data_IF_548742491858
#
_entry.id   IF_548742491858
#
_cell.length_a   1.000
_cell.length_b   1.000
_cell.length_c   1.000
_cell.angle_alpha   90.00
_cell.angle_beta   90.00
_cell.angle_gamma   90.00
#
_symmetry.space_group_name_H-M   'P 1'
#
loop_
_entity.id
_entity.type
_entity.pdbx_description
1 polymer ?
#
# COMPACT_ATOMS: atom_id res chain seq x y z
N UNK A 1 5.21 13.86 0.20
CA UNK A 1 3.74 13.72 -0.45
C UNK A 1 3.33 13.52 -1.71
N UNK A 2 2.55 12.78 -2.64
CA UNK A 2 2.27 12.58 -3.55
C UNK A 2 2.40 13.88 -4.75
N UNK A 3 2.63 14.09 -5.28
CA UNK A 3 2.31 15.36 -6.04
C UNK A 3 0.93 15.31 -7.08
N UNK A 4 0.70 16.68 -7.23
CA UNK A 4 -0.48 17.34 -7.14
C UNK A 4 -2.27 15.86 -6.85
N UNK A 5 -1.80 15.48 -5.47
CA UNK A 5 -2.66 14.70 -4.91
C UNK A 5 -4.28 15.36 -5.06
N UNK A 6 -5.41 14.74 -5.05
CA UNK A 6 -6.47 15.47 -4.47
C UNK A 6 -7.53 14.04 -4.28
N UNK A 7 -8.44 14.42 -3.96
CA UNK A 7 -9.86 14.00 -3.36
C UNK A 7 -10.19 12.29 -3.83
N UNK A 8 -9.63 12.45 -5.81
CA UNK A 8 -10.13 11.69 -6.45
C UNK A 8 -8.49 10.66 -6.57
N UNK A 9 -7.59 10.55 -6.11
CA UNK A 9 -7.16 9.62 -5.52
C UNK A 9 -7.18 8.80 -4.81
N UNK A 10 -6.58 7.69 -5.87
CA UNK A 10 -6.83 6.22 -5.10
C UNK A 10 -5.81 5.37 -4.90
N UNK A 11 -5.25 5.12 -4.01
CA UNK A 11 -4.24 4.27 -3.77
C UNK A 11 -4.65 2.47 -3.79
N UNK A 12 -3.59 2.20 -4.59
CA UNK A 12 -3.61 0.31 -4.55
C UNK A 12 -2.64 0.06 -4.10
N UNK A 13 -2.45 -1.21 -3.06
CA UNK A 13 -1.00 -1.70 -2.09
C UNK A 13 -0.94 -2.87 -2.51
N UNK A 14 -0.51 -3.69 -3.68
CA UNK A 14 -0.17 -4.92 -3.78
C UNK A 14 0.55 -5.43 -2.49
N UNK A 15 0.21 -6.83 -2.17
CA UNK A 15 0.59 -7.17 -0.83
C UNK A 15 0.94 -9.41 -1.58
N UNK A 16 2.13 -9.68 -1.33
CA UNK A 16 2.26 -10.85 -1.11
C UNK A 16 2.96 -11.35 -0.32
N UNK A 17 3.22 -11.04 0.93
CA UNK A 17 3.49 -11.52 2.57
C UNK A 17 2.86 -10.91 3.31
N UNK A 18 2.25 -11.49 4.39
CA UNK A 18 2.20 -11.58 5.78
C UNK A 18 1.87 -10.27 6.33
N UNK A 19 0.75 -9.34 6.03
CA UNK A 19 0.36 -8.02 6.85
C UNK A 19 1.50 -7.06 5.87
N UNK A 20 2.04 -7.48 4.77
CA UNK A 20 2.48 -6.71 4.21
C UNK A 20 2.89 -5.30 4.18
N UNK A 21 1.22 -4.42 3.74
CA UNK A 21 1.06 -3.26 3.41
C UNK A 21 1.62 -2.40 5.25
N UNK A 22 1.96 -3.27 6.10
CA UNK A 22 2.39 -2.79 7.18
C UNK A 22 3.34 -1.81 7.20
N UNK A 23 4.49 -2.15 6.29
CA UNK A 23 5.97 -1.96 5.41
C UNK A 23 5.57 -0.77 4.97
N UNK A 24 4.39 -0.04 4.43
CA UNK A 24 3.84 1.50 3.56
C UNK A 24 3.13 2.03 4.78
N UNK A 25 3.08 1.48 6.21
CA UNK A 25 2.24 2.08 6.91
C UNK A 25 1.96 3.25 7.12
N UNK A 26 2.97 3.85 7.31
CA UNK A 26 2.98 5.82 7.02
C UNK A 26 2.78 6.55 5.68
N UNK A 27 2.99 6.07 4.89
CA UNK A 27 3.02 6.67 3.63
C UNK A 27 1.28 6.16 3.44
N UNK A 28 0.89 5.28 3.69
CA UNK A 28 -0.88 5.08 3.85
C UNK A 28 -1.63 6.58 4.68
N UNK A 29 -1.01 6.21 5.68
CA UNK A 29 -1.61 7.16 6.93
C UNK A 29 -1.37 8.27 6.61
N UNK A 30 -0.40 8.90 5.61
CA UNK A 30 -0.34 10.28 5.39
C UNK A 30 -0.81 10.13 4.01
N UNK A 31 -1.57 9.95 3.60
CA UNK A 31 -2.10 9.62 2.07
C UNK A 31 -3.41 9.86 2.88
N UNK A 32 -4.26 9.06 3.83
CA UNK A 32 -5.34 9.32 4.26
C UNK A 32 -5.34 10.77 5.40
N UNK A 33 -4.38 11.16 5.49
CA UNK A 33 -3.84 12.39 6.63
C UNK A 33 -5.06 13.68 5.55
N UNK A 34 -4.05 13.05 4.54
CA UNK A 34 -4.27 14.47 2.87
C UNK A 34 -5.60 14.33 2.59
N UNK A 35 -6.20 12.99 2.39
CA UNK A 35 -8.12 13.07 2.25
C UNK A 35 -8.56 13.72 2.81
N UNK A 36 -8.11 13.27 4.19
CA UNK A 36 -9.29 14.05 4.94
C UNK A 36 -9.00 15.29 5.61
N UNK A 37 -8.18 15.99 5.24
CA UNK A 37 -7.26 17.50 5.24
C UNK A 37 -8.88 17.73 4.00
N UNK A 38 -8.56 18.13 2.71
CA UNK A 38 -9.17 18.26 1.78
C UNK A 38 -10.83 17.62 1.96
N UNK A 39 -11.64 17.00 2.43
CA UNK A 39 -12.83 16.78 3.15
C UNK A 39 -13.24 17.88 4.45
N UNK A 40 -11.99 17.89 5.39
CA UNK A 40 -12.35 19.00 6.32
C UNK A 40 -12.67 20.27 5.85
N UNK A 41 -11.84 20.94 4.48
CA UNK A 41 -12.04 22.04 4.12
C UNK A 41 -13.29 22.41 3.23
N UNK A 42 -13.79 21.04 2.82
CA UNK A 42 -15.15 21.51 2.10
C UNK A 42 -16.22 21.21 3.08
N UNK A 43 -16.38 20.43 3.88
CA UNK A 43 -17.31 20.41 4.87
C UNK A 43 -17.13 20.17 6.25
N UNK A 44 -17.96 20.51 7.38
CA UNK A 44 -17.20 20.12 8.50
C UNK A 44 -17.95 19.26 9.41
N UNK A 45 -18.93 18.40 8.81
CA UNK A 45 -19.07 16.78 9.06
C UNK A 45 -19.35 15.72 7.63
N UNK A 46 -19.10 14.87 7.63
CA UNK A 46 -19.05 13.59 6.67
C UNK A 46 -18.70 12.34 7.23
N UNK A 47 -19.01 11.57 6.28
CA UNK A 47 -19.07 10.14 6.81
C UNK A 47 -18.68 9.39 5.57
N UNK A 48 -16.96 9.66 5.20
CA UNK A 48 -16.60 8.70 4.08
C UNK A 48 -15.41 7.93 4.35
N UNK A 49 -14.95 6.82 3.91
CA UNK A 49 -13.11 6.32 3.76
C UNK A 49 -13.14 6.63 2.52
N UNK A 50 -11.71 6.99 2.06
CA UNK A 50 -11.00 7.15 0.57
C UNK A 50 -10.93 5.91 0.52
N UNK A 51 -10.83 6.01 -1.06
CA UNK A 51 -10.85 4.64 -2.22
C UNK A 51 -9.36 4.20 -1.77
N UNK A 52 -8.99 3.78 -0.73
CA UNK A 52 -7.41 2.66 -0.77
C UNK A 52 -7.80 1.66 -0.73
N UNK A 53 -7.02 0.43 -1.08
CA UNK A 53 -7.34 -1.06 -1.73
C UNK A 53 -5.86 -1.36 -1.36
N UNK A 54 -6.23 -2.59 -0.58
CA UNK A 54 -5.07 -3.66 -0.42
C UNK A 54 -5.18 -4.79 -1.19
N UNK A 55 -4.43 -5.23 -2.43
CA UNK A 55 -4.46 -6.04 -3.37
C UNK A 55 -3.55 -7.34 -2.81
N UNK A 56 -4.03 -8.22 -2.32
CA UNK A 56 -3.72 -9.78 -1.41
C UNK A 56 -3.72 -10.64 -2.40
N UNK A 57 -2.20 -10.90 -2.83
CA UNK A 57 -1.94 -12.30 -4.07
C UNK A 57 -2.11 -13.80 -3.64
N UNK A 58 -3.06 -13.91 -4.43
CA UNK A 58 -3.24 -15.99 -3.71
C UNK A 58 -4.16 -16.04 -2.60
N UNK A 59 -3.76 -15.40 -1.52
CA UNK A 59 -4.61 -15.16 -0.15
C UNK A 59 -4.61 -13.89 0.45
N UNK A 60 -5.86 -13.98 1.88
CA UNK A 60 -5.27 -12.80 2.54
C UNK A 60 -4.21 -12.94 3.44
N UNK A 61 -3.47 -11.93 3.67
CA UNK A 61 -2.18 -11.67 3.85
C UNK A 61 -2.46 -10.69 5.99
N UNK A 62 -3.91 -10.37 5.67
CA UNK A 62 -3.80 -9.55 7.07
C UNK A 62 -5.49 -8.86 6.72
N UNK A 63 -5.37 -7.99 8.22
CA UNK A 63 -6.36 -6.90 8.26
C UNK A 63 -5.82 -5.17 8.43
N UNK A 64 -5.92 -4.79 7.08
CA UNK A 64 -5.56 -3.10 7.09
C UNK A 64 -6.51 -2.64 7.67
N UNK A 65 -7.74 -2.75 8.10
CA UNK A 65 -8.85 -1.83 8.77
C UNK A 65 -8.33 -0.42 9.29
N UNK A 66 -6.81 -0.81 10.37
CA UNK A 66 -6.69 0.07 11.10
C UNK A 66 -5.90 1.43 10.30
N UNK A 67 -5.33 0.87 9.10
CA UNK A 67 -4.67 2.00 8.43
C UNK A 67 -6.03 2.37 7.21
N UNK A 68 -7.11 2.64 8.22
CA UNK A 68 -8.31 3.46 6.70
C UNK A 68 -8.50 2.45 5.45
N UNK A 69 -8.18 1.10 5.64
CA UNK A 69 -8.27 0.29 4.42
C UNK A 69 -10.26 -0.37 4.99
N UNK A 70 -10.99 0.70 4.36
CA UNK A 70 -12.05 0.55 4.94
C UNK A 70 -13.38 0.43 4.34
N UNK A 71 -14.68 0.02 3.92
CA UNK A 71 -14.91 -1.46 4.43
C UNK A 71 -14.05 -2.11 3.87
N UNK A 72 -14.49 -3.61 4.58
CA UNK A 72 -14.21 -4.86 4.76
C UNK A 72 -13.51 -5.51 3.36
N UNK A 73 -14.71 -4.72 1.88
CA UNK A 73 -14.27 -4.91 0.64
C UNK A 73 -13.31 -4.58 -0.12
N UNK A 74 -12.78 -3.33 0.74
CA UNK A 74 -11.47 -2.76 0.13
C UNK A 74 -10.47 -3.75 0.06
N UNK A 75 -10.33 -5.37 0.98
CA UNK A 75 -9.13 -5.68 1.30
C UNK A 75 -9.51 -6.78 0.14
N UNK A 76 -8.76 -6.89 -1.24
CA UNK A 76 -9.35 -7.28 -2.32
C UNK A 76 -7.97 -8.90 -2.62
N UNK A 77 -8.49 -9.76 -2.89
CA UNK A 77 -8.04 -11.44 -2.87
C UNK A 77 -7.87 -11.32 -4.67
N UNK A 78 -7.25 -11.56 -4.92
CA UNK A 78 -6.60 -12.01 -6.30
C UNK A 78 -5.78 -13.58 -6.25
N UNK A 79 -5.99 -13.62 -7.50
CA UNK A 79 -5.33 -15.34 -7.90
C UNK A 79 -4.05 -14.81 -8.38
N UNK A 80 -3.09 -15.71 -8.30
CA UNK A 80 -1.23 -15.50 -8.02
C UNK A 80 -1.29 -15.84 -9.93
N UNK A 81 -2.21 -14.30 -10.70
CA UNK A 81 -1.84 -13.87 -12.23
C UNK A 81 -1.54 -12.89 -12.39
N UNK A 82 -0.63 -12.27 -12.94
CA UNK A 82 -0.24 -10.86 -13.33
C UNK A 82 -1.17 -10.00 -13.85
N UNK A 83 -1.60 -10.86 -14.87
CA UNK A 83 -2.79 -10.08 -15.81
C UNK A 83 -4.09 -9.89 -14.86
N UNK A 84 -5.14 -11.10 -14.13
CA UNK A 84 -5.97 -11.20 -13.12
C UNK A 84 -5.60 -9.84 -11.97
N UNK A 85 -4.33 -9.69 -11.70
CA UNK A 85 -3.96 -8.13 -10.43
C UNK A 85 -4.24 -6.94 -11.28
N UNK A 86 -3.61 -7.22 -12.57
CA UNK A 86 -3.91 -5.88 -12.99
C UNK A 86 -4.68 -5.63 -13.59
N UNK A 87 -6.11 -5.97 -14.16
CA UNK A 87 -7.33 -5.95 -14.08
C UNK A 87 -7.86 -5.71 -12.84
N UNK A 88 -7.97 -6.03 -11.68
CA UNK A 88 -8.34 -5.52 -10.19
C UNK A 88 -8.51 -4.90 -9.76
N UNK A 89 -6.73 -4.02 -9.89
CA UNK A 89 -6.16 -2.52 -10.27
C UNK A 89 -6.83 -1.75 -10.47
N UNK A 90 -6.99 -1.94 -12.03
CA UNK A 90 -7.51 -1.29 -13.33
C UNK A 90 -9.28 -1.00 -12.65
N UNK A 91 -10.23 -1.44 -12.46
CA UNK A 91 -11.20 -2.06 -12.11
C UNK A 91 -11.52 -0.92 -10.92
N UNK A 92 -10.57 -0.88 -9.58
CA UNK A 92 -10.36 -0.27 -8.55
C UNK A 92 -10.23 1.42 -9.62
N UNK A 93 -9.93 1.68 -10.75
CA UNK A 93 -9.81 3.14 -11.03
C UNK A 93 -8.27 3.81 -10.19
N UNK A 94 -7.24 2.46 -9.43
CA UNK A 94 -5.82 2.83 -8.12
C UNK A 94 -5.25 4.15 -9.63
N UNK A 95 -4.82 5.22 -8.71
CA UNK A 95 -4.03 6.11 -9.42
C UNK A 95 -2.84 6.33 -8.86
N UNK A 96 -2.30 5.69 -7.62
CA UNK A 96 -1.42 5.98 -6.56
C UNK A 96 -0.86 4.08 -6.25
N UNK A 97 0.27 3.81 -7.11
CA UNK A 97 0.61 2.28 -6.95
C UNK A 97 1.66 2.13 -6.03
N UNK A 98 1.21 0.86 -5.04
CA UNK A 98 2.20 0.53 -4.35
C UNK A 98 2.74 -0.75 -4.64
N UNK A 99 4.09 -1.31 -4.94
CA UNK A 99 4.29 -2.70 -5.54
C UNK A 99 5.43 -3.25 -4.29
N UNK A 100 5.24 -4.34 -4.25
CA UNK A 100 6.11 -5.24 -3.41
C UNK A 100 7.49 -5.04 -4.07
N UNK A 101 9.14 -4.57 -3.53
CA UNK A 101 10.13 -4.88 -3.97
C UNK A 101 10.15 -6.93 -3.65
N UNK A 102 10.31 -7.14 -5.08
CA UNK A 102 10.06 -8.34 -5.47
C UNK A 102 11.09 -8.43 -7.06
N UNK A 103 11.43 -9.24 -7.73
CA UNK A 103 12.58 -9.76 -8.95
C UNK A 103 11.54 -9.26 -10.31
N UNK A 104 12.19 -8.51 -11.16
CA UNK A 104 11.98 -8.29 -12.51
C UNK A 104 11.20 -9.45 -13.06
N UNK A 105 10.49 -9.93 -13.77
CA UNK A 105 9.68 -10.90 -15.00
C UNK A 105 9.33 -10.06 -16.05
N UNK A 106 8.61 -11.07 -16.54
CA UNK A 106 8.09 -10.72 -17.76
C UNK A 106 6.47 -11.11 -18.12
N UNK A 107 5.96 -10.57 -17.06
CA UNK A 107 4.65 -11.16 -16.90
C UNK A 107 3.73 -11.49 -18.27
N UNK A 108 2.75 -12.01 -18.35
CA UNK A 108 2.14 -11.55 -19.43
C UNK A 108 0.79 -10.76 -18.99
N UNK A 109 0.74 -9.69 -19.95
CA UNK A 109 -0.70 -8.79 -19.78
C UNK A 109 -1.03 -8.64 -20.80
N UNK A 110 -2.66 -8.43 -20.82
CA UNK A 110 -3.55 -8.00 -21.46
C UNK A 110 -3.02 -6.60 -22.00
N UNK A 111 -2.91 -6.06 -23.48
CA UNK A 111 -2.57 -4.85 -24.18
C UNK A 111 -3.12 -3.64 -23.63
N UNK A 112 -4.80 -4.19 -23.34
CA UNK A 112 -5.91 -3.44 -22.74
C UNK A 112 -5.91 -3.03 -21.18
N UNK A 113 -5.12 -4.08 -20.68
CA UNK A 113 -4.96 -4.00 -19.07
C UNK A 113 -3.54 -3.00 -19.06
N UNK A 114 -2.72 -3.24 -19.44
CA UNK A 114 -1.68 -2.70 -19.77
C UNK A 114 -1.86 -0.67 -20.21
N UNK A 115 -2.34 -0.69 -21.26
CA UNK A 115 -3.20 0.40 -22.00
C UNK A 115 -3.69 1.63 -20.60
N UNK A 116 -4.89 0.66 -20.41
CA UNK A 116 -5.97 1.41 -19.02
C UNK A 116 -5.02 1.90 -17.99
N UNK A 117 -3.91 0.91 -17.47
CA UNK A 117 -2.95 1.59 -16.58
C UNK A 117 -2.19 2.01 -16.83
N UNK A 118 -1.61 2.68 -17.92
CA UNK A 118 -0.79 4.03 -18.56
C UNK A 118 -1.62 4.81 -18.22
N UNK A 119 -2.72 4.90 -18.73
CA UNK A 119 -3.65 6.43 -18.82
C UNK A 119 -4.18 6.83 -17.72
N UNK A 120 -3.88 6.17 -16.08
CA UNK A 120 -4.17 6.47 -14.55
C UNK A 120 -3.58 6.75 -13.84
N UNK A 121 -2.73 5.41 -14.01
CA UNK A 121 -1.80 5.42 -12.84
C UNK A 121 -0.37 6.70 -13.09
N UNK A 122 -0.42 7.57 -11.92
CA UNK A 122 0.22 8.65 -12.47
C UNK A 122 1.53 8.67 -11.78
N UNK A 123 1.67 7.38 -10.10
CA UNK A 123 3.00 7.27 -9.60
C UNK A 123 3.08 5.87 -8.88
N UNK A 124 4.02 5.79 -9.08
CA UNK A 124 4.20 3.93 -8.51
C UNK A 124 5.76 4.04 -7.60
N UNK A 125 5.64 3.76 -6.51
CA UNK A 125 6.39 3.73 -5.50
C UNK A 125 6.62 1.46 -5.56
N UNK A 126 8.00 1.47 -5.37
CA UNK A 126 8.22 -0.16 -4.90
C UNK A 126 8.57 0.54 -3.22
N UNK A 127 8.12 -0.50 -2.29
CA UNK A 127 7.78 -0.77 -1.15
C UNK A 127 8.79 -2.14 -0.07
N UNK A 128 8.79 -2.01 0.72
CA UNK A 128 8.98 -3.45 1.70
C UNK A 128 8.19 -3.65 2.53
N UNK A 129 7.70 -5.08 2.42
CA UNK A 129 6.71 -5.33 3.81
C UNK A 129 7.65 -5.05 5.09
N UNK A 130 9.21 -4.81 5.51
CA UNK A 130 9.89 -4.77 6.75
C UNK A 130 10.25 -2.95 6.63
N UNK A 131 9.54 -2.29 5.55
CA UNK A 131 9.88 -1.04 5.79
C UNK A 131 11.04 -0.32 4.78
N UNK A 132 11.98 -0.99 4.33
CA UNK A 132 13.29 -0.29 4.32
C UNK A 132 13.36 -1.44 2.75
N UNK A 133 13.81 -0.48 1.75
CA UNK A 133 14.10 -0.87 0.01
C UNK A 133 15.36 -0.37 0.20
N UNK A 134 15.74 -0.93 -0.94
CA UNK A 134 17.37 -1.00 -1.49
C UNK A 134 17.29 0.40 -2.64
N UNK A 135 18.44 1.43 -2.39
CA UNK A 135 18.63 2.69 -3.13
C UNK A 135 17.55 3.42 -2.84
N UNK A 136 16.95 3.58 -1.69
CA UNK A 136 15.86 5.02 -1.72
C UNK A 136 15.71 6.12 -1.98
N UNK A 137 14.93 6.82 -2.58
CA UNK A 137 14.75 8.09 -3.12
C UNK A 137 13.35 8.80 -2.20
N UNK A 138 12.90 8.22 -1.74
CA UNK A 138 11.82 8.75 -0.74
C UNK A 138 11.84 8.59 0.71
N UNK A 139 11.76 8.77 1.75
CA UNK A 139 11.54 8.89 3.20
C UNK A 139 10.24 9.16 3.64
N UNK A 140 10.13 8.41 4.12
CA UNK A 140 8.16 9.16 5.13
C UNK A 140 8.90 8.77 6.27
N UNK A 141 8.93 9.67 7.66
CA UNK A 141 8.64 9.70 8.78
C UNK A 141 7.35 9.71 9.62
N UNK A 142 7.05 8.09 10.33
CA UNK A 142 5.94 8.07 11.12
C UNK A 142 5.86 8.67 12.55
N UNK A 143 5.35 8.21 13.11
CA UNK A 143 5.20 8.30 14.71
C UNK A 143 4.96 7.62 15.90
N UNK A 144 4.56 7.96 16.49
CA UNK A 144 4.40 6.81 17.77
C UNK A 144 2.41 6.18 17.37
N UNK A 145 1.46 7.45 16.93
CA UNK A 145 0.25 7.27 16.75
C UNK A 145 0.09 6.13 15.72
N UNK A 146 0.86 6.13 14.18
CA UNK A 146 0.99 5.06 13.37
C UNK A 146 1.86 3.79 13.70
N UNK A 147 2.47 3.62 14.58
CA UNK A 147 3.11 2.68 15.61
C UNK A 147 1.96 2.21 16.31
N UNK A 148 1.09 2.45 16.83
CA UNK A 148 -0.18 2.48 17.58
C UNK A 148 -1.22 1.65 16.18
N UNK A 149 -1.61 2.21 14.97
CA UNK A 149 -2.35 1.27 14.12
C UNK A 149 -1.80 0.12 13.63
N UNK A 150 -0.31 0.28 13.35
CA UNK A 150 0.48 -0.87 13.11
C UNK A 150 0.41 -1.98 13.74
N UNK A 151 0.38 -1.88 15.07
CA UNK A 151 0.54 -3.28 16.22
C UNK A 151 -0.96 -3.06 16.20
N UNK A 152 -2.13 -2.38 16.03
CA UNK A 152 -3.23 -2.97 15.54
C UNK A 152 -3.93 -3.79 14.34
N UNK A 153 -3.37 -3.39 13.28
CA UNK A 153 -3.03 -4.57 11.75
C UNK A 153 -2.29 -5.85 12.49
N UNK A 154 -1.50 -6.13 12.90
CA UNK A 154 -0.83 -7.24 13.76
C UNK A 154 -1.78 -7.94 14.39
N UNK A 155 -2.16 -7.36 15.79
CA UNK A 155 -3.26 -8.04 16.63
C UNK A 155 -4.39 -8.35 16.20
N UNK A 156 -4.97 -7.96 14.49
CA UNK A 156 -6.39 -8.48 13.86
C UNK A 156 -5.94 -9.19 13.10
N UNK A 157 -4.75 -9.47 12.74
CA UNK A 157 -4.57 -10.88 11.58
C UNK A 157 -4.24 -11.92 11.88
N UNK A 158 -5.44 -12.32 12.88
CA UNK A 158 -5.10 -13.52 13.35
C UNK A 158 -5.22 -15.10 12.37
N UNK A 159 -5.05 -14.79 11.35
CA UNK A 159 -5.39 -15.52 10.30
C UNK A 159 -4.01 -15.86 10.19
N UNK A 160 -3.21 -14.66 10.11
CA UNK A 160 -1.62 -14.96 9.99
C UNK A 160 -0.57 -15.81 10.87
N UNK A 161 0.43 -16.48 10.55
CA UNK A 161 1.25 -17.13 11.53
C UNK A 161 1.89 -16.47 12.80
N UNK A 162 2.18 -16.97 13.71
CA UNK A 162 2.51 -15.95 14.95
C UNK A 162 4.16 -15.71 14.65
N UNK A 163 4.67 -16.56 14.28
CA UNK A 163 6.27 -16.30 13.69
C UNK A 163 6.28 -14.92 12.57
N UNK A 164 5.30 -14.92 11.58
CA UNK A 164 5.37 -13.90 10.84
C UNK A 164 4.97 -12.65 11.51
N UNK A 165 4.06 -12.58 12.60
CA UNK A 165 3.42 -11.39 12.91
C UNK A 165 4.64 -10.75 14.05
N UNK A 166 5.38 -11.57 14.33
CA UNK A 166 6.63 -11.40 15.50
C UNK A 166 7.49 -11.07 14.62
N UNK A 167 8.12 -11.52 13.45
CA UNK A 167 8.84 -11.29 12.39
C UNK A 167 8.40 -9.65 11.97
N UNK A 168 7.20 -9.12 11.59
CA UNK A 168 7.00 -8.03 11.12
C UNK A 168 6.75 -7.15 12.68
N UNK A 169 7.18 -7.29 13.92
CA UNK A 169 6.93 -6.69 15.07
C UNK A 169 8.27 -6.47 15.29
N UNK A 170 9.44 -7.29 15.13
CA UNK A 170 10.91 -7.14 14.97
C UNK A 170 11.39 -5.94 14.04
N UNK A 171 10.88 -5.98 12.97
CA UNK A 171 11.19 -5.56 11.47
C UNK A 171 10.55 -3.82 11.99
N UNK A 172 9.67 -3.68 12.50
CA UNK A 172 9.20 -2.14 12.93
C UNK A 172 10.28 -1.42 13.85
N UNK A 173 10.77 -2.03 14.44
CA UNK A 173 12.01 -1.70 15.88
C UNK A 173 12.74 -1.24 14.76
N UNK A 174 13.52 -2.32 14.03
CA UNK A 174 14.69 -1.83 12.71
C UNK A 174 14.48 -0.31 12.44
N UNK A 175 13.27 0.29 12.34
CA UNK A 175 12.56 1.27 11.48
C UNK A 175 12.67 3.00 12.07
N UNK A 176 13.44 2.75 13.25
CA UNK A 176 13.53 3.90 14.17
C UNK A 176 14.92 4.53 13.73
N UNK A 177 14.79 5.54 13.16
CA UNK A 177 15.84 6.72 13.34
C UNK A 177 15.46 7.58 13.60
N UNK A 178 16.87 8.79 14.70
CA UNK A 178 16.11 9.66 15.71
C UNK A 178 15.14 9.85 16.61
N UNK A 179 14.26 8.75 16.83
CA UNK A 179 13.40 8.35 18.01
C UNK A 179 11.97 8.23 16.85
N UNK A 180 12.03 8.17 15.31
CA UNK A 180 11.03 8.33 14.82
C UNK A 180 11.05 6.86 13.88
N UNK A 181 9.90 6.04 13.68
CA UNK A 181 9.92 5.22 12.61
C UNK A 181 10.31 6.04 11.19
N UNK A 182 10.86 5.21 9.88
CA UNK A 182 11.16 5.95 8.96
C UNK A 182 10.70 4.95 8.21
N UNK A 183 10.13 4.47 7.31
CA UNK A 183 9.63 4.37 6.00
C UNK A 183 10.36 4.33 4.99
N UNK A 184 10.92 3.86 4.20
CA UNK A 184 11.52 4.12 2.63
C UNK A 184 10.92 3.96 1.49
N UNK A 185 10.69 4.43 0.43
CA UNK A 185 10.55 3.83 -0.89
C UNK A 185 11.45 4.21 -2.06
N UNK A 186 11.02 3.77 -3.18
CA UNK A 186 11.57 4.02 -4.76
C UNK A 186 10.60 4.30 -5.49
N UNK A 187 10.84 5.60 -5.87
CA UNK A 187 9.70 5.86 -7.03
C UNK A 187 10.49 4.72 -8.68
N UNK A 188 9.52 4.18 -8.97
CA UNK A 188 9.65 3.30 -10.34
C UNK A 188 8.65 3.92 -11.32
N UNK A 189 9.31 3.87 -12.71
CA UNK A 189 8.28 3.88 -13.88
C UNK A 189 7.14 2.56 -13.86
N UNK A 190 6.18 3.12 -14.77
CA UNK A 190 4.92 2.22 -14.58
C UNK A 190 5.29 0.50 -14.60
N UNK A 191 5.80 0.65 -16.31
CA UNK A 191 6.63 -0.46 -16.79
C UNK A 191 7.76 -1.23 -15.97
N UNK A 192 8.39 -0.69 -14.80
CA UNK A 192 9.55 -1.48 -14.13
C UNK A 192 8.51 -2.09 -13.28
N UNK A 193 7.38 -1.33 -12.72
CA UNK A 193 6.31 -1.77 -11.94
C UNK A 193 5.68 -3.38 -11.95
N UNK A 194 5.09 -2.84 -13.17
CA UNK A 194 4.33 -4.13 -14.04
C UNK A 194 4.98 -5.03 -14.45
N UNK A 195 6.58 -4.77 -14.37
CA UNK A 195 7.76 -6.20 -14.58
C UNK A 195 7.81 -7.06 -12.83
N UNK A 196 6.63 -6.50 -11.96
CA UNK A 196 6.98 -7.14 -10.63
C UNK A 196 5.45 -7.25 -10.39
N UNK A 197 4.33 -7.26 -11.27
CA UNK A 197 3.30 -8.26 -10.65
C UNK A 197 3.34 -9.34 -11.26
#
# INVERSE_FOLDING_TARGET
MFDHFTEQDRLGVVVRRPCGAAGASTLILATVTAFYDLQRAKQDDFFIYPDYFVFHVRQRWGNHGRLDIWPPHKEVVVQDNPDALLCAINDRAVTRLLVEEARRGEPELGRESVASARARIATVLAYSAAGRVADPDVCIAGNTVTESYVRGVIERSQSVMVEDRAALAGARRGLYCNGAPVETYRRLTLDDALSRL
#
